data_IF_742904129907
#
_entry.id   IF_742904129907
#
_cell.length_a   1.000
_cell.length_b   1.000
_cell.length_c   1.000
_cell.angle_alpha   90.00
_cell.angle_beta   90.00
_cell.angle_gamma   90.00
#
_symmetry.space_group_name_H-M   'P 1'
#
loop_
_entity.id
_entity.type
_entity.pdbx_description
1 polymer ?
#
# COMPACT_ATOMS: atom_id res chain seq x y z
N UNK A 1 6.80 -23.80 -7.85
CA UNK A 1 5.25 -22.93 -7.47
C UNK A 1 5.76 -21.91 -7.18
N UNK A 2 4.07 -21.06 -7.56
CA UNK A 2 3.67 -19.87 -7.38
C UNK A 2 4.09 -19.21 -6.39
N UNK A 3 4.48 -18.14 -5.85
CA UNK A 3 4.41 -17.46 -4.44
C UNK A 3 2.28 -17.01 -3.82
N UNK A 4 1.97 -17.37 -2.58
CA UNK A 4 1.14 -17.00 -2.02
C UNK A 4 1.20 -15.64 -1.62
N UNK A 5 0.73 -14.62 -2.54
CA UNK A 5 0.59 -12.82 -1.86
C UNK A 5 -0.60 -12.45 -1.45
N UNK A 6 -0.38 -11.58 -0.23
CA UNK A 6 -1.86 -11.38 0.52
C UNK A 6 -1.41 -9.80 0.35
N UNK A 7 -2.28 -9.14 -0.37
CA UNK A 7 -2.36 -8.15 -0.75
C UNK A 7 -3.89 -7.10 -0.06
N UNK A 8 -3.48 -6.09 1.21
CA UNK A 8 -4.41 -5.04 1.76
C UNK A 8 -4.49 -3.73 0.46
N UNK A 9 -6.48 -3.12 1.34
CA UNK A 9 -6.56 -2.68 -0.20
C UNK A 9 -6.81 -3.02 -1.64
N UNK A 10 -6.53 -3.88 -1.65
CA UNK A 10 -6.36 -5.01 -3.39
C UNK A 10 -7.87 -4.76 -4.56
N UNK A 11 -8.92 -4.11 -3.96
CA UNK A 11 -10.01 -3.53 -4.89
C UNK A 11 -9.78 -2.41 -5.87
N UNK A 12 -8.85 -1.86 -5.47
CA UNK A 12 -8.23 -0.47 -6.28
C UNK A 12 -7.09 0.17 -6.14
N UNK A 13 -6.74 1.23 -7.61
CA UNK A 13 -5.65 1.99 -7.60
C UNK A 13 -4.23 0.87 -7.48
N UNK A 14 -3.13 1.26 -6.60
CA UNK A 14 -2.37 0.62 -6.59
C UNK A 14 -2.50 -1.06 -6.39
N UNK A 15 -2.97 -1.26 -5.37
CA UNK A 15 -3.43 -2.53 -5.15
C UNK A 15 -4.06 -3.75 -5.57
N UNK A 16 -5.26 -3.54 -6.67
CA UNK A 16 -5.39 -4.01 -7.83
C UNK A 16 -4.47 -4.29 -8.73
N UNK A 17 -3.92 -3.05 -8.99
CA UNK A 17 -2.57 -3.06 -9.84
C UNK A 17 -1.60 -4.70 -9.76
N UNK A 18 -1.00 -4.26 -8.55
CA UNK A 18 -0.55 -5.51 -8.01
C UNK A 18 -1.05 -6.98 -7.83
N UNK A 19 -2.63 -6.70 -7.48
CA UNK A 19 -2.84 -8.14 -7.79
C UNK A 19 -3.27 -8.45 -9.39
N UNK A 20 -3.49 -7.71 -9.68
CA UNK A 20 -3.44 -8.28 -11.65
C UNK A 20 -1.81 -8.60 -12.44
N UNK A 21 -1.06 -7.52 -12.00
CA UNK A 21 0.53 -8.04 -12.19
C UNK A 21 0.72 -9.35 -11.36
N UNK A 22 0.43 -9.61 -9.95
CA UNK A 22 1.29 -10.97 -9.88
C UNK A 22 0.73 -12.28 -9.85
N UNK A 23 -0.86 -11.90 -10.42
CA UNK A 23 -1.76 -13.07 -10.65
C UNK A 23 -1.21 -13.69 -12.29
N UNK A 24 -0.62 -12.05 -13.03
CA UNK A 24 -0.57 -12.64 -14.55
C UNK A 24 1.11 -13.23 -14.62
N UNK A 25 1.90 -13.01 -13.63
CA UNK A 25 3.23 -13.65 -12.97
C UNK A 25 2.88 -14.98 -12.80
N UNK A 26 1.71 -15.58 -12.23
CA UNK A 26 1.50 -17.01 -12.04
C UNK A 26 1.08 -17.18 -10.90
N UNK A 27 1.41 -15.98 -9.68
CA UNK A 27 1.54 -16.59 -8.32
C UNK A 27 -0.25 -16.20 -7.87
N UNK A 28 -0.16 -16.69 -6.57
CA UNK A 28 -1.68 -16.82 -6.27
C UNK A 28 -1.76 -15.61 -5.17
N UNK A 29 -2.75 -14.91 -5.30
CA UNK A 29 -3.25 -13.89 -5.10
C UNK A 29 -4.16 -13.25 -3.95
N UNK A 30 -4.39 -12.83 -2.54
CA UNK A 30 -5.44 -13.16 -1.63
C UNK A 30 -5.45 -11.75 -1.52
N UNK A 31 -6.78 -11.50 -1.88
CA UNK A 31 -6.81 -9.43 -1.69
C UNK A 31 -7.85 -9.81 -0.71
N UNK A 32 -7.24 -8.67 0.11
CA UNK A 32 -8.04 -8.06 1.25
C UNK A 32 -8.31 -6.81 0.84
N UNK A 33 -9.98 -6.45 1.33
CA UNK A 33 -10.74 -4.88 0.94
C UNK A 33 -11.34 -4.60 2.07
N UNK A 34 -12.07 -3.72 2.31
CA UNK A 34 -13.30 -3.33 3.65
C UNK A 34 -14.33 -3.46 2.58
N UNK A 35 -14.90 -3.08 1.57
CA UNK A 35 -15.49 -3.29 0.50
C UNK A 35 -15.57 -4.99 -0.51
N UNK A 36 -16.08 -5.59 0.09
CA UNK A 36 -16.48 -7.04 -0.41
C UNK A 36 -16.49 -7.25 -1.95
N UNK A 37 -17.54 -6.69 -1.96
CA UNK A 37 -18.00 -6.62 -4.03
C UNK A 37 -16.27 -6.15 -4.50
N UNK A 38 -16.02 -4.92 -4.22
CA UNK A 38 -14.47 -4.74 -5.08
C UNK A 38 -13.80 -5.71 -5.28
N UNK A 39 -13.03 -6.43 -3.89
CA UNK A 39 -12.15 -7.31 -4.29
C UNK A 39 -12.51 -8.93 -4.82
N UNK A 40 -13.97 -8.85 -4.92
CA UNK A 40 -14.69 -10.15 -5.26
C UNK A 40 -14.42 -10.02 -7.02
N UNK A 41 -14.92 -8.08 -7.10
CA UNK A 41 -15.08 -8.39 -8.81
C UNK A 41 -13.59 -8.31 -9.46
N UNK A 42 -12.39 -7.93 -8.67
CA UNK A 42 -11.30 -8.31 -9.13
C UNK A 42 -10.56 -9.58 -9.01
N UNK A 43 -10.94 -10.56 -8.36
CA UNK A 43 -10.88 -11.69 -7.88
C UNK A 43 -11.01 -12.61 -9.41
N UNK A 44 -12.72 -12.31 -9.78
CA UNK A 44 -13.51 -12.75 -10.78
C UNK A 44 -12.41 -12.59 -12.20
N UNK A 45 -11.81 -11.32 -12.28
CA UNK A 45 -11.56 -11.56 -13.42
C UNK A 45 -9.80 -12.24 -13.50
N UNK A 46 -9.16 -12.15 -12.37
CA UNK A 46 -8.15 -13.22 -12.14
C UNK A 46 -8.53 -14.73 -12.25
N UNK A 47 -9.65 -14.79 -11.80
CA UNK A 47 -9.71 -17.16 -11.75
C UNK A 47 -9.40 -17.04 -10.88
N UNK A 48 -10.01 -18.55 -10.79
CA UNK A 48 -10.32 -19.53 -9.52
C UNK A 48 -9.53 -19.34 -8.70
N UNK A 49 -8.37 -19.30 -9.15
CA UNK A 49 -6.95 -19.36 -8.05
C UNK A 49 -6.50 -18.24 -6.98
N UNK A 50 -7.51 -17.59 -7.01
CA UNK A 50 -7.61 -16.28 -6.07
C UNK A 50 -8.18 -16.11 -5.12
N UNK A 51 -7.62 -15.37 -3.91
CA UNK A 51 -9.19 -15.49 -2.71
C UNK A 51 -9.58 -13.91 -2.85
N UNK A 52 -10.72 -13.89 -2.40
CA UNK A 52 -11.06 -11.97 -2.29
C UNK A 52 -11.91 -12.81 -0.92
N UNK A 53 -11.46 -11.91 0.18
CA UNK A 53 -11.77 -11.37 1.67
C UNK A 53 -12.33 -10.10 2.31
N UNK A 54 -13.48 -9.89 2.58
CA UNK A 54 -13.60 -8.84 3.15
C UNK A 54 -12.37 -8.46 4.77
N UNK A 55 -12.02 -7.61 4.32
CA UNK A 55 -10.90 -7.21 5.68
C UNK A 55 -10.99 -5.47 5.68
N UNK A 56 -11.34 -5.15 7.05
CA UNK A 56 -11.72 -3.83 6.99
C UNK A 56 -9.75 -3.80 8.17
N UNK A 57 -8.70 -3.35 7.81
CA UNK A 57 -7.67 -3.23 8.51
C UNK A 57 -7.45 -2.59 9.88
N UNK A 58 -8.18 -1.38 9.45
CA UNK A 58 -8.12 -0.80 11.09
C UNK A 58 -9.52 -1.51 12.10
N UNK A 59 -9.48 -2.61 11.87
CA UNK A 59 -10.35 -3.52 13.28
C UNK A 59 -9.72 -4.97 13.45
N UNK A 60 -8.96 -4.77 14.40
CA UNK A 60 -8.46 -5.91 14.80
C UNK A 60 -9.19 -7.21 14.52
N UNK A 61 -10.11 -7.45 14.76
CA UNK A 61 -11.20 -8.71 14.68
C UNK A 61 -11.44 -8.77 13.34
N UNK A 62 -11.70 -8.21 12.28
CA UNK A 62 -11.89 -8.42 10.64
C UNK A 62 -10.39 -8.83 10.12
N UNK A 63 -9.47 -8.44 11.10
CA UNK A 63 -8.12 -8.88 10.40
C UNK A 63 -7.94 -10.31 10.60
N UNK A 64 -7.84 -10.47 12.25
CA UNK A 64 -7.92 -12.04 12.85
C UNK A 64 -8.95 -12.89 11.63
N UNK A 65 -10.20 -12.22 11.54
CA UNK A 65 -11.10 -13.23 10.83
C UNK A 65 -10.67 -13.41 9.35
N UNK A 66 -10.46 -12.87 8.87
CA UNK A 66 -9.52 -12.82 7.42
C UNK A 66 -8.65 -14.00 7.33
N UNK A 67 -7.21 -13.80 8.37
CA UNK A 67 -6.38 -14.08 8.50
C UNK A 67 -6.50 -15.49 9.01
N UNK A 68 -7.48 -16.42 9.65
CA UNK A 68 -7.96 -17.28 10.12
C UNK A 68 -8.51 -18.02 8.82
N UNK A 69 -9.43 -17.30 8.02
CA UNK A 69 -9.64 -18.03 6.80
C UNK A 69 -8.66 -18.20 5.93
N UNK A 70 -7.42 -17.41 5.56
CA UNK A 70 -5.97 -18.02 5.09
C UNK A 70 -5.34 -18.80 5.33
N UNK A 71 -5.03 -18.68 6.83
CA UNK A 71 -4.34 -19.80 7.24
C UNK A 71 -5.40 -21.12 7.16
N UNK A 72 -6.83 -21.19 7.34
CA UNK A 72 -7.05 -22.61 6.68
C UNK A 72 -6.95 -22.99 5.05
N UNK A 73 -7.14 -22.06 4.52
CA UNK A 73 -6.92 -22.72 2.75
C UNK A 73 -5.10 -22.21 2.19
N UNK A 74 -4.54 -21.51 3.30
CA UNK A 74 -3.15 -21.49 2.68
C UNK A 74 -2.32 -21.50 4.22
N UNK A 75 -2.08 -22.53 4.16
CA UNK A 75 -1.04 -22.80 5.44
C UNK A 75 0.35 -21.84 5.71
N UNK A 76 0.87 -21.51 4.55
CA UNK A 76 2.25 -20.40 4.13
C UNK A 76 1.43 -19.91 3.58
N UNK A 77 2.06 -18.21 3.64
CA UNK A 77 2.04 -17.11 2.29
C UNK A 77 3.68 -16.68 2.29
N UNK A 78 4.05 -16.14 1.01
CA UNK A 78 5.13 -16.16 0.99
C UNK A 78 5.31 -14.22 1.21
N UNK A 79 4.33 -13.53 0.93
CA UNK A 79 4.52 -11.92 1.01
C UNK A 79 3.19 -11.57 1.85
N UNK A 80 3.18 -10.40 2.31
CA UNK A 80 2.12 -9.41 3.18
C UNK A 80 2.64 -8.55 2.46
N UNK A 81 1.75 -7.49 1.27
CA UNK A 81 1.50 -6.23 1.35
C UNK A 81 0.46 -5.29 1.53
N UNK A 82 1.37 -4.80 2.90
CA UNK A 82 0.06 -3.73 3.44
C UNK A 82 0.12 -2.22 2.79
N UNK A 83 -0.76 -2.43 1.73
CA UNK A 83 -0.90 -1.20 0.74
C UNK A 83 -2.27 -0.32 1.44
N UNK A 84 -3.17 -1.14 2.23
CA UNK A 84 -4.49 -0.38 2.48
C UNK A 84 -3.95 0.89 3.13
N UNK A 85 -4.60 2.22 2.50
CA UNK A 85 -4.77 3.29 2.86
C UNK A 85 -5.86 4.40 3.12
N UNK A 86 -5.80 4.83 3.72
CA UNK A 86 -6.90 6.24 3.69
C UNK A 86 -6.32 8.04 4.16
N UNK A 87 -6.69 8.92 3.01
CA UNK A 87 -5.87 9.83 2.99
C UNK A 87 -7.19 11.11 2.98
N UNK A 88 -6.92 11.90 3.51
CA UNK A 88 -7.76 13.54 3.15
C UNK A 88 -6.88 14.54 3.56
N UNK A 89 -7.19 15.32 2.45
CA UNK A 89 -6.42 17.06 3.27
C UNK A 89 -7.27 17.47 4.06
N UNK A 90 -6.88 17.91 5.26
CA UNK A 90 -7.28 18.75 6.27
C UNK A 90 -6.43 19.79 6.47
N UNK A 91 -6.77 20.47 7.70
CA UNK A 91 -6.06 21.52 8.43
C UNK A 91 -5.84 21.40 10.12
N UNK A 92 -5.25 21.62 10.73
CA UNK A 92 -5.09 20.79 11.89
C UNK A 92 -6.53 21.72 13.10
N UNK A 93 -6.43 23.30 12.44
CA UNK A 93 -8.08 23.88 13.11
C UNK A 93 -9.41 22.96 12.66
N UNK A 94 -9.51 21.93 11.42
CA UNK A 94 -10.39 21.93 10.62
C UNK A 94 -10.92 19.73 11.01
N UNK A 95 -9.71 19.28 11.12
CA UNK A 95 -9.76 17.96 11.58
C UNK A 95 -10.72 17.47 12.76
N UNK A 96 -11.65 16.64 12.19
CA UNK A 96 -12.46 16.13 13.01
C UNK A 96 -12.01 14.83 13.78
N UNK A 97 -12.79 14.07 14.46
CA UNK A 97 -11.62 13.43 15.55
C UNK A 97 -12.28 11.98 15.17
N UNK A 98 -13.16 11.56 14.23
CA UNK A 98 -13.27 10.48 13.15
C UNK A 98 -12.61 10.02 11.76
N UNK A 99 -11.64 11.41 11.37
CA UNK A 99 -9.96 11.22 10.41
C UNK A 99 -9.59 11.01 11.28
N UNK A 100 -8.84 11.80 12.70
CA UNK A 100 -7.83 11.29 13.15
C UNK A 100 -7.68 9.80 13.24
N UNK A 101 -8.99 9.90 13.87
CA UNK A 101 -9.31 7.47 14.54
C UNK A 101 -9.17 6.75 12.90
N UNK A 102 -9.76 6.81 12.09
CA UNK A 102 -9.79 6.36 10.83
C UNK A 102 -8.22 6.74 10.17
N UNK A 103 -7.62 7.46 10.03
CA UNK A 103 -6.12 7.92 9.54
C UNK A 103 -5.21 6.84 10.81
N UNK A 104 -5.29 6.89 11.72
CA UNK A 104 -4.34 6.14 13.10
C UNK A 104 -4.93 4.70 12.56
N UNK A 105 -6.36 4.11 12.56
CA UNK A 105 -6.52 2.72 12.70
C UNK A 105 -6.14 2.04 11.43
N UNK A 106 -6.67 3.03 9.89
CA UNK A 106 -6.10 2.05 8.73
C UNK A 106 -4.58 2.26 8.68
N UNK A 107 -3.59 3.55 8.58
CA UNK A 107 -2.64 3.95 8.38
C UNK A 107 -1.38 3.18 9.12
N UNK A 108 -1.67 3.15 10.76
CA UNK A 108 -0.59 2.88 10.99
C UNK A 108 -1.42 1.72 12.14
N UNK A 109 -2.24 1.41 12.46
CA UNK A 109 -2.51 0.17 13.28
C UNK A 109 -2.54 -1.20 12.30
N UNK A 110 -3.19 -0.87 11.29
CA UNK A 110 -3.32 -1.81 10.62
C UNK A 110 -1.88 -2.83 9.66
N UNK A 111 -0.99 -2.03 9.48
CA UNK A 111 -0.15 -2.44 8.87
C UNK A 111 0.50 -3.54 10.03
N UNK A 112 0.31 -2.93 11.37
CA UNK A 112 0.53 -3.76 12.85
C UNK A 112 -0.31 -4.92 12.93
N UNK A 113 -1.63 -5.04 12.59
CA UNK A 113 -2.42 -5.99 12.94
C UNK A 113 -2.09 -7.26 11.48
N UNK A 114 -2.28 -6.50 10.46
CA UNK A 114 -2.15 -7.43 9.44
C UNK A 114 -0.81 -8.31 9.39
N UNK A 115 0.50 -7.21 9.69
CA UNK A 115 2.10 -7.95 10.13
C UNK A 115 1.48 -9.54 11.21
N UNK A 116 1.27 -8.93 12.21
CA UNK A 116 1.28 -9.66 13.52
C UNK A 116 0.53 -11.29 12.88
N UNK A 117 -0.79 -11.14 12.83
CA UNK A 117 -1.49 -12.45 11.93
C UNK A 117 -1.18 -12.97 10.87
N UNK A 118 -0.14 -12.21 10.09
CA UNK A 118 0.46 -12.95 9.00
C UNK A 118 2.12 -13.77 9.42
N UNK A 119 2.71 -12.81 10.58
CA UNK A 119 4.03 -13.68 10.41
C UNK A 119 3.92 -14.96 10.97
N UNK A 120 3.11 -15.67 11.39
CA UNK A 120 3.24 -17.31 11.85
C UNK A 120 3.02 -18.11 10.70
N UNK A 121 2.30 -17.83 9.46
CA UNK A 121 2.23 -18.02 7.97
C UNK A 121 3.69 -17.72 7.30
N UNK A 122 4.35 -16.56 7.56
CA UNK A 122 5.77 -16.14 7.08
C UNK A 122 6.89 -16.22 7.59
N UNK A 123 7.10 -17.09 8.22
CA UNK A 123 8.03 -17.59 9.23
C UNK A 123 9.51 -18.41 7.89
N UNK A 124 10.02 -18.32 7.95
CA UNK A 124 11.22 -19.54 7.69
C UNK A 124 11.56 -18.74 5.87
N UNK A 125 10.97 -17.96 5.02
CA UNK A 125 10.97 -17.28 4.19
C UNK A 125 10.07 -16.28 3.95
N UNK A 126 9.81 -15.60 4.71
CA UNK A 126 8.73 -14.68 4.29
C UNK A 126 9.00 -12.97 3.46
N UNK A 127 8.08 -12.44 3.55
CA UNK A 127 8.48 -11.18 3.08
C UNK A 127 7.32 -9.97 3.16
N UNK A 128 7.39 -9.02 4.07
CA UNK A 128 6.83 -8.26 4.28
C UNK A 128 6.82 -6.50 3.59
N UNK A 129 5.99 -6.24 2.99
CA UNK A 129 5.75 -5.03 2.30
C UNK A 129 5.13 -4.04 2.85
N UNK A 130 5.87 -2.88 3.13
CA UNK A 130 4.67 -1.66 3.87
C UNK A 130 4.77 -0.69 2.81
N UNK A 131 3.85 -0.28 2.02
CA UNK A 131 3.47 1.01 1.09
C UNK A 131 3.53 2.27 1.88
N UNK A 132 5.21 3.10 1.65
CA UNK A 132 4.94 4.23 2.42
C UNK A 132 4.53 5.66 1.32
N UNK A 133 4.34 6.41 1.26
CA UNK A 133 4.27 7.64 0.46
C UNK A 133 5.69 8.41 0.41
N UNK A 134 5.63 9.21 -0.67
CA UNK A 134 6.43 10.42 -1.23
C UNK A 134 5.84 11.72 -0.04
N UNK A 135 4.83 11.69 0.14
CA UNK A 135 4.27 13.22 1.76
C UNK A 135 5.31 13.02 2.54
N UNK A 136 5.67 12.05 3.33
CA UNK A 136 6.96 12.15 3.99
C UNK A 136 7.94 12.80 3.72
N UNK A 137 8.48 12.54 2.69
CA UNK A 137 9.77 13.54 2.37
C UNK A 137 9.53 15.10 1.71
N UNK A 138 8.55 14.96 1.19
CA UNK A 138 7.54 16.43 0.74
C UNK A 138 6.94 17.05 1.84
N UNK A 139 6.88 16.83 2.88
CA UNK A 139 6.11 17.54 3.56
C UNK A 139 5.08 18.53 3.38
N UNK A 140 4.33 17.30 2.98
CA UNK A 140 2.88 18.15 2.11
C UNK A 140 1.64 18.67 3.18
N UNK A 141 1.68 20.51 3.17
CA UNK A 141 0.91 20.79 4.00
C UNK A 141 -0.91 19.98 3.62
N UNK A 142 -1.59 20.25 4.94
CA UNK A 142 -2.78 19.48 4.56
C UNK A 142 -2.81 17.96 4.93
N UNK A 143 -1.99 17.55 4.04
CA UNK A 143 -1.52 15.86 4.43
C UNK A 143 -0.64 15.52 5.65
N UNK A 144 -0.53 16.07 6.36
CA UNK A 144 0.04 15.59 7.44
C UNK A 144 -0.16 15.19 8.74
N UNK A 145 -1.41 14.81 8.83
CA UNK A 145 -1.79 13.16 9.77
C UNK A 145 -1.53 12.29 8.72
N UNK A 146 -1.73 11.71 6.98
CA UNK A 146 -1.26 10.72 6.49
C UNK A 146 0.44 10.70 6.50
N UNK A 147 0.90 11.78 6.05
CA UNK A 147 2.48 11.56 6.10
C UNK A 147 2.84 11.31 7.36
N UNK A 148 2.43 11.95 8.56
CA UNK A 148 3.05 11.29 9.82
C UNK A 148 2.74 9.59 10.36
N UNK A 149 1.61 9.15 9.75
CA UNK A 149 1.27 7.66 9.91
C UNK A 149 2.41 7.21 8.69
N UNK A 150 2.64 7.47 7.97
CA UNK A 150 3.75 6.80 6.95
C UNK A 150 4.74 6.94 7.20
N UNK A 151 5.65 8.19 7.90
CA UNK A 151 6.52 8.12 8.55
C UNK A 151 6.75 7.05 9.82
N UNK A 152 5.39 6.51 10.76
CA UNK A 152 5.73 6.07 11.69
C UNK A 152 5.98 4.68 10.96
N UNK A 153 5.27 4.20 9.78
CA UNK A 153 5.17 2.97 9.00
C UNK A 153 6.76 2.86 8.82
N UNK A 154 7.48 4.01 7.69
CA UNK A 154 8.92 3.58 7.47
C UNK A 154 9.41 3.69 8.85
N UNK A 155 9.64 4.08 9.60
CA UNK A 155 10.30 3.63 11.51
C UNK A 155 10.14 1.67 11.88
N UNK A 156 8.94 1.74 11.59
CA UNK A 156 8.38 0.83 12.32
C UNK A 156 9.06 -0.35 11.41
N UNK A 157 9.13 -0.30 9.99
CA UNK A 157 9.62 -1.49 8.82
C UNK A 157 11.25 -1.45 9.38
N UNK A 158 11.74 -0.13 9.52
CA UNK A 158 13.45 -0.77 10.19
C UNK A 158 13.48 -1.53 11.19
N UNK A 159 12.83 -1.23 12.25
CA UNK A 159 12.63 -1.95 13.29
C UNK A 159 12.27 -3.13 13.28
N UNK A 160 11.25 -3.82 12.71
CA UNK A 160 10.55 -5.39 12.24
C UNK A 160 12.08 -5.70 10.98
N UNK A 161 12.50 -4.86 10.38
CA UNK A 161 13.84 -6.04 9.68
C UNK A 161 14.63 -6.66 10.71
N UNK A 162 14.74 -6.13 11.34
CA UNK A 162 15.98 -6.37 12.34
C UNK A 162 15.57 -7.63 13.56
N UNK A 163 13.63 -7.05 13.94
CA UNK A 163 13.45 -8.11 14.96
C UNK A 163 12.92 -9.46 14.07
N UNK A 164 12.35 -9.26 12.70
CA UNK A 164 12.40 -10.25 12.09
C UNK A 164 13.17 -11.37 11.21
N UNK A 165 14.37 -10.86 11.29
CA UNK A 165 15.84 -11.60 10.84
C UNK A 165 15.84 -12.47 11.52
N UNK A 166 15.80 -13.31 12.57
CA UNK A 166 16.39 -14.90 12.75
C UNK A 166 14.74 -15.48 12.85
N UNK A 167 13.85 -14.87 12.45
CA UNK A 167 12.26 -15.17 11.97
C UNK A 167 12.32 -16.09 10.38
N UNK A 168 13.66 -15.43 9.45
CA UNK A 168 14.26 -15.58 8.10
C UNK A 168 12.74 -14.43 7.67
N UNK A 169 12.60 -13.41 8.50
CA UNK A 169 11.20 -12.58 7.51
C UNK A 169 11.88 -11.25 6.71
N UNK A 170 11.71 -10.65 5.78
CA UNK A 170 12.50 -9.61 5.10
C UNK A 170 11.11 -8.87 5.20
N UNK A 171 11.68 -7.01 5.63
CA UNK A 171 10.94 -6.17 5.46
C UNK A 171 10.98 -5.26 4.30
N UNK A 172 10.22 -4.61 3.44
CA UNK A 172 11.17 -3.64 2.88
C UNK A 172 9.81 -2.53 2.85
N UNK A 173 10.01 -1.47 2.24
CA UNK A 173 9.27 0.11 2.54
C UNK A 173 9.55 0.54 0.80
N UNK A 174 8.01 0.27 0.31
CA UNK A 174 8.33 1.14 -0.67
C UNK A 174 7.28 2.21 -0.60
N UNK A 175 8.20 3.58 -0.54
CA UNK A 175 7.95 4.83 -0.91
C UNK A 175 7.39 5.28 -2.35
N UNK A 176 5.82 5.14 -2.40
CA UNK A 176 5.40 5.44 -3.51
C UNK A 176 4.70 6.98 -3.47
N UNK A 177 4.94 7.10 -4.77
CA UNK A 177 5.07 8.95 -5.02
C UNK A 177 3.20 8.91 -5.84
N UNK A 178 2.86 9.96 -6.86
CA UNK A 178 1.62 10.20 -7.13
C UNK A 178 1.32 9.02 -8.63
N UNK A 179 0.43 8.47 -8.19
CA UNK A 179 0.28 7.26 -9.44
C UNK A 179 -1.31 7.42 -10.01
N UNK A 180 -1.57 7.37 -11.41
CA UNK A 180 -3.25 7.40 -12.04
C UNK A 180 -2.81 6.31 -13.06
N UNK A 181 -4.20 5.82 -13.16
CA UNK A 181 -4.54 5.05 -14.53
C UNK A 181 -5.56 5.47 -15.19
N UNK A 182 -6.49 4.42 -16.23
CA UNK A 182 -7.56 5.13 -17.32
C UNK A 182 -8.97 4.79 -16.44
N UNK A 183 -8.45 4.43 -14.77
CA UNK A 183 -9.81 3.54 -14.03
C UNK A 183 -9.64 4.68 -12.92
N UNK A 184 -8.36 5.08 -12.41
CA UNK A 184 -8.44 6.20 -11.51
C UNK A 184 -7.62 7.45 -11.69
N UNK A 185 -8.14 8.38 -12.69
CA UNK A 185 -7.52 9.54 -13.13
C UNK A 185 -7.33 10.56 -11.90
N UNK A 186 -7.48 11.02 -10.51
CA UNK A 186 -7.61 11.52 -9.53
C UNK A 186 -7.64 11.21 -8.14
N UNK A 187 -7.81 12.17 -7.07
CA UNK A 187 -8.13 11.83 -5.72
C UNK A 187 -10.38 12.04 -5.78
N UNK A 188 -10.91 11.15 -4.81
CA UNK A 188 -12.11 10.98 -4.67
C UNK A 188 -12.67 12.75 -4.04
N UNK A 189 -11.21 13.58 -3.79
CA UNK A 189 -11.79 14.32 -2.64
C UNK A 189 -12.70 15.58 -3.24
N UNK A 190 -13.44 16.33 -2.45
CA UNK A 190 -14.38 17.42 -3.25
C UNK A 190 -13.48 18.18 -4.03
N UNK A 191 -13.77 19.11 -5.19
CA UNK A 191 -13.07 20.07 -5.74
C UNK A 191 -12.34 21.53 -4.89
N UNK A 192 -13.17 21.92 -4.09
CA UNK A 192 -12.91 22.99 -3.58
C UNK A 192 -11.58 22.50 -2.48
N UNK A 193 -11.81 21.45 -2.09
CA UNK A 193 -10.65 20.97 -1.26
C UNK A 193 -9.08 20.29 -1.87
N UNK A 194 -9.28 20.05 -3.56
CA UNK A 194 -8.86 19.71 -3.96
C UNK A 194 -7.36 20.76 -4.53
N UNK A 195 -8.45 22.26 -4.74
CA UNK A 195 -7.97 23.38 -5.05
C UNK A 195 -7.37 23.60 -3.95
N UNK A 196 -7.67 24.21 -3.50
CA UNK A 196 -7.00 24.56 -1.64
C UNK A 196 -5.68 23.90 -1.23
N UNK A 197 -6.12 22.47 -1.22
CA UNK A 197 -4.74 21.52 -1.01
C UNK A 197 -3.86 21.88 -2.05
N UNK A 198 -3.92 22.37 -3.13
CA UNK A 198 -2.96 22.63 -4.33
C UNK A 198 -2.13 23.88 -4.28
N UNK A 199 -3.24 24.90 -3.65
CA UNK A 199 -2.80 26.06 -3.00
C UNK A 199 -1.80 26.25 -2.03
N UNK A 200 -2.01 25.49 -0.94
CA UNK A 200 -1.39 25.81 -0.15
C UNK A 200 -0.21 24.93 -0.11
N UNK A 201 0.26 23.72 -0.74
CA UNK A 201 1.27 23.27 -1.28
C UNK A 201 2.06 24.18 -2.52
N UNK A 202 1.84 25.17 -3.58
CA UNK A 202 2.21 25.97 -4.38
C UNK A 202 2.88 27.03 -3.16
N UNK A 203 2.99 27.53 -1.59
CA UNK A 203 2.93 28.41 -0.91
C UNK A 203 4.45 27.97 -0.93
N UNK A 204 4.58 26.60 -0.32
CA UNK A 204 5.93 26.21 -0.20
C UNK A 204 6.50 25.81 -1.19
N UNK A 205 6.49 26.34 -2.22
CA UNK A 205 7.37 26.16 -3.76
C UNK A 205 6.99 24.47 -4.48
N UNK A 206 5.77 23.90 -3.91
CA UNK A 206 5.67 22.34 -4.43
C UNK A 206 4.37 22.85 -5.48
N UNK A 207 4.43 22.81 -6.97
CA UNK A 207 3.30 22.82 -7.70
C UNK A 207 3.04 21.41 -8.04
N UNK A 208 2.09 20.96 -7.64
CA UNK A 208 2.02 19.78 -8.10
C UNK A 208 1.23 19.61 -9.44
N UNK A 209 0.91 20.63 -10.35
CA UNK A 209 0.38 20.68 -11.59
C UNK A 209 1.77 20.35 -12.65
N UNK A 210 2.75 20.40 -11.91
CA UNK A 210 4.55 20.30 -12.73
C UNK A 210 5.25 19.10 -12.23
N UNK A 211 4.60 18.29 -11.27
CA UNK A 211 4.60 16.90 -10.71
C UNK A 211 4.39 16.11 -11.61
N UNK A 212 5.25 15.17 -11.98
CA UNK A 212 4.98 13.69 -12.64
C UNK A 212 4.23 12.81 -11.81
N UNK A 213 3.44 12.17 -13.01
CA UNK A 213 1.98 11.25 -12.48
C UNK A 213 2.69 9.75 -12.96
N UNK A 214 3.23 8.67 -12.33
CA UNK A 214 3.25 7.17 -12.92
C UNK A 214 2.16 6.34 -13.24
N UNK A 215 1.94 5.44 -13.76
CA UNK A 215 1.02 4.65 -14.31
C UNK A 215 1.21 3.81 -13.21
N UNK A 216 -0.09 2.80 -13.03
CA UNK A 216 0.28 1.75 -11.34
C UNK A 216 0.89 0.63 -12.61
N UNK A 217 1.13 0.36 -13.19
CA UNK A 217 1.78 -0.29 -13.96
C UNK A 217 3.61 -0.57 -14.17
N UNK A 218 3.40 0.70 -14.09
CA UNK A 218 5.49 0.76 -14.10
C UNK A 218 5.70 0.61 -12.31
N UNK A 219 4.76 0.93 -11.82
CA UNK A 219 5.16 1.33 -10.36
C UNK A 219 5.53 -0.55 -9.78
N UNK A 220 4.02 -1.61 -10.38
CA UNK A 220 4.39 -2.94 -10.31
C UNK A 220 5.24 -3.02 -10.75
N UNK A 221 6.41 -3.06 -11.21
CA UNK A 221 7.14 -3.62 -11.97
C UNK A 221 8.38 -3.53 -10.95
N UNK A 222 8.63 -2.30 -10.18
CA UNK A 222 9.63 -2.34 -9.13
C UNK A 222 9.00 -3.27 -7.64
N UNK A 223 7.30 -3.70 -7.30
CA UNK A 223 7.13 -4.78 -6.57
C UNK A 223 8.01 -5.49 -6.92
N UNK A 224 7.86 -6.61 -8.16
CA UNK A 224 8.24 -7.77 -8.90
C UNK A 224 9.57 -7.31 -8.71
N UNK A 225 10.59 -7.08 -9.05
CA UNK A 225 12.12 -6.65 -8.77
C UNK A 225 12.12 -7.23 -7.33
N UNK A 226 11.94 -6.26 -6.40
CA UNK A 226 11.59 -6.25 -5.02
C UNK A 226 11.91 -7.94 -4.62
N UNK A 227 10.34 -8.55 -5.16
CA UNK A 227 9.90 -9.65 -4.58
C UNK A 227 11.27 -11.01 -4.91
N UNK A 228 11.92 -10.71 -6.46
CA UNK A 228 12.77 -11.21 -7.34
C UNK A 228 14.61 -11.31 -6.61
N UNK A 229 14.52 -10.53 -5.79
CA UNK A 229 15.42 -10.40 -5.03
C UNK A 229 16.14 -11.70 -4.64
N UNK A 230 17.60 -12.38 -4.65
CA UNK A 230 18.25 -13.29 -4.10
C UNK A 230 17.95 -13.20 -2.33
N UNK A 231 17.32 -14.59 -1.95
CA UNK A 231 17.31 -14.25 -0.67
C UNK A 231 18.23 -13.12 0.66
N UNK A 232 19.70 -13.61 -0.28
CA UNK A 232 20.99 -12.98 0.82
C UNK A 232 20.89 -11.24 0.64
N UNK A 233 20.14 -11.06 -0.18
CA UNK A 233 20.12 -9.52 -0.19
C UNK A 233 18.45 -8.77 0.82
N UNK A 234 19.13 -8.08 1.61
CA UNK A 234 17.70 -6.77 1.83
C UNK A 234 17.80 -5.75 1.27
N UNK A 235 16.62 -5.32 0.84
CA UNK A 235 16.11 -3.64 0.25
C UNK A 235 15.05 -3.30 1.54
N UNK A 236 16.40 -2.77 2.26
CA UNK A 236 15.08 -1.65 3.19
C UNK A 236 14.17 -0.43 3.06
N UNK A 237 14.54 0.06 1.69
CA UNK A 237 13.88 1.17 1.09
C UNK A 237 13.83 1.35 0.14
N UNK A 238 12.84 1.48 -1.15
CA UNK A 238 12.97 1.84 -2.49
C UNK A 238 12.14 3.27 -2.09
N UNK A 239 12.64 4.49 -2.75
CA UNK A 239 11.70 5.78 -3.03
C UNK A 239 11.25 5.55 -4.63
N UNK A 240 10.27 5.92 -4.78
CA UNK A 240 9.91 6.19 -6.08
C UNK A 240 9.31 7.41 -6.39
N UNK A 241 9.93 8.33 -7.51
CA UNK A 241 9.12 9.68 -7.93
C UNK A 241 9.02 9.61 -9.84
N UNK A 242 7.88 9.70 -9.99
CA UNK A 242 7.64 9.95 -11.13
C UNK A 242 8.61 11.37 -11.74
N UNK A 243 8.88 10.82 -13.00
CA UNK A 243 9.64 11.72 -14.08
C UNK A 243 8.57 12.41 -14.94
N UNK A 244 8.87 13.87 -14.94
CA UNK A 244 8.12 14.74 -15.71
C UNK A 244 8.52 14.66 -17.47
N UNK A 245 7.45 13.64 -18.15
CA UNK A 245 8.22 13.46 -19.66
C UNK A 245 8.46 14.62 -20.11
N UNK A 246 9.47 14.52 -20.54
CA UNK A 246 9.71 15.91 -21.93
C UNK A 246 8.78 16.19 -22.85
N UNK A 247 8.45 17.47 -22.94
CA UNK A 247 7.47 17.09 -24.51
C UNK A 247 8.01 16.59 -25.16
N UNK A 248 7.48 15.95 -26.23
CA UNK A 248 8.08 15.61 -27.42
C UNK A 248 8.42 16.73 -28.32
N UNK A 249 9.68 16.64 -28.99
CA UNK A 249 10.22 17.63 -29.90
C UNK A 249 8.91 17.78 -30.93
N UNK A 250 8.45 19.46 -31.11
CA UNK A 250 7.63 19.80 -32.25
C UNK A 250 8.20 19.30 -33.71
#
# INVERSE_FOLDING_TARGET
>A
MGKTIVITGAGDGLGRALARRFAADGETVVLLGRTLAKVEAVAAELGDAHLALQCDVGNPDSVRTAFATIAARHPKIDVLINNAAVYEPFTLAEVRDEQIMASLATNFAGPIFCAREALPLLRGDGHIINVSSESVSLKMPMLWMYAGGKAAVELMSELWARELEEDGVRVTTVQAGMMMDETKTGSNWPIDVSMRFAQENAKIGLNLRERGISHYNSVTDVFRAVLDMPADLHIGTVALSARKRAAAPA
#
